data_IF_930524423186
#
_entry.id   IF_930524423186
#
_cell.length_a   1.000
_cell.length_b   1.000
_cell.length_c   1.000
_cell.angle_alpha   90.00
_cell.angle_beta   90.00
_cell.angle_gamma   90.00
#
_symmetry.space_group_name_H-M   'P 1'
#
loop_
_entity.id
_entity.type
_entity.pdbx_description
1 polymer ?
#
# COMPACT_ATOMS: atom_id res chain seq x y z
N UNK A 1 14.85 -5.71 22.84
CA UNK A 1 13.89 -5.89 21.44
C UNK A 1 14.22 -4.70 20.50
N UNK A 2 14.80 -5.01 19.64
CA UNK A 2 15.09 -4.39 18.19
C UNK A 2 13.89 -3.37 17.98
N UNK A 3 14.07 -1.85 18.50
CA UNK A 3 13.37 -0.93 18.28
C UNK A 3 13.73 0.03 17.09
N UNK A 4 13.67 -0.56 15.72
CA UNK A 4 14.13 -0.62 14.71
C UNK A 4 13.85 0.99 14.65
N UNK A 5 14.87 2.04 14.12
CA UNK A 5 14.62 3.30 13.57
C UNK A 5 13.47 3.45 12.34
N UNK A 6 12.86 4.51 12.45
CA UNK A 6 11.51 4.62 11.40
C UNK A 6 12.70 5.07 9.78
N UNK A 7 13.61 5.47 9.74
CA UNK A 7 14.12 5.36 8.74
C UNK A 7 14.64 4.05 8.19
N UNK A 8 15.26 3.22 8.89
CA UNK A 8 15.20 1.53 8.42
C UNK A 8 14.26 0.85 8.08
N UNK A 9 12.77 0.89 8.72
CA UNK A 9 11.99 0.30 8.11
C UNK A 9 11.30 1.05 6.76
N UNK A 10 11.50 2.35 6.57
CA UNK A 10 11.16 3.02 5.00
C UNK A 10 12.46 2.23 4.06
N UNK A 11 13.42 2.71 4.42
CA UNK A 11 14.01 1.50 3.69
C UNK A 11 13.88 0.31 3.58
N UNK A 12 13.57 -0.90 4.29
CA UNK A 12 13.23 -1.72 4.19
C UNK A 12 12.32 -1.88 2.76
N UNK A 13 11.11 -0.87 2.74
CA UNK A 13 10.33 -0.95 2.05
C UNK A 13 10.59 -0.24 0.76
N UNK A 14 11.56 0.11 0.42
CA UNK A 14 12.01 0.76 -0.96
C UNK A 14 13.30 -0.55 -1.99
N UNK A 15 13.29 -1.36 -0.94
CA UNK A 15 13.93 -2.95 -1.47
C UNK A 15 13.13 -3.90 -2.32
N UNK A 16 13.94 -3.43 -3.39
CA UNK A 16 12.67 -4.21 -4.81
C UNK A 16 13.04 -5.36 -4.77
N UNK A 17 14.33 -6.13 -4.12
CA UNK A 17 14.69 -7.44 -4.56
C UNK A 17 13.73 -8.48 -3.57
N UNK A 18 13.27 -7.90 -2.66
CA UNK A 18 12.51 -8.81 -1.44
C UNK A 18 10.99 -8.63 -1.06
N UNK A 19 10.16 -9.27 -1.65
CA UNK A 19 8.51 -8.72 -1.73
C UNK A 19 8.64 -9.19 -0.62
N UNK A 20 8.97 -10.26 0.35
CA UNK A 20 8.38 -10.90 1.74
C UNK A 20 9.03 -9.58 2.66
N UNK A 21 10.53 -9.09 2.41
CA UNK A 21 10.53 -7.79 3.26
C UNK A 21 10.10 -7.07 3.49
N UNK A 22 9.33 -6.48 1.99
CA UNK A 22 8.57 -5.76 2.15
C UNK A 22 6.89 -5.72 2.76
N UNK A 23 6.37 -7.24 2.42
CA UNK A 23 5.49 -7.42 3.30
C UNK A 23 5.34 -7.15 4.57
N UNK A 24 6.41 -7.72 5.09
CA UNK A 24 7.26 -7.55 6.52
C UNK A 24 7.28 -6.06 7.23
N UNK A 25 7.85 -5.16 6.16
CA UNK A 25 7.74 -3.62 6.44
C UNK A 25 6.63 -3.27 6.80
N UNK A 26 5.39 -3.61 6.10
CA UNK A 26 4.41 -2.69 5.36
C UNK A 26 4.01 -3.04 6.66
N UNK A 27 3.48 -4.80 7.51
CA UNK A 27 2.77 -5.18 8.99
C UNK A 27 3.38 -4.22 9.74
N UNK A 28 4.64 -4.36 9.80
CA UNK A 28 5.70 -2.95 10.59
C UNK A 28 4.81 -1.98 11.31
N UNK A 29 4.87 -1.38 9.75
CA UNK A 29 4.23 -0.15 9.55
C UNK A 29 2.91 -0.05 10.48
N UNK A 30 2.06 -0.47 9.54
CA UNK A 30 1.00 -0.98 10.47
C UNK A 30 0.45 -1.25 11.97
N UNK A 31 1.71 -1.74 12.56
CA UNK A 31 1.48 -1.70 13.88
C UNK A 31 2.22 -1.08 15.01
N UNK A 32 2.88 -0.11 14.02
CA UNK A 32 3.85 0.82 15.12
C UNK A 32 3.70 2.20 14.59
N UNK A 33 2.97 2.80 13.43
CA UNK A 33 3.59 4.28 13.14
C UNK A 33 1.80 4.48 12.99
N UNK A 34 1.91 6.22 12.85
CA UNK A 34 0.46 6.74 13.21
C UNK A 34 -0.63 6.67 11.86
N UNK A 35 -1.92 6.88 11.94
CA UNK A 35 -3.02 6.62 10.71
C UNK A 35 -2.26 7.27 9.60
N UNK A 36 -1.82 8.66 9.76
CA UNK A 36 -1.63 9.36 9.08
C UNK A 36 -0.36 9.03 7.80
N UNK A 37 1.01 8.16 9.10
CA UNK A 37 1.78 8.05 8.15
C UNK A 37 1.79 6.65 7.39
N UNK A 38 0.98 5.65 7.88
CA UNK A 38 0.50 4.19 7.52
C UNK A 38 0.03 4.52 6.34
N UNK A 39 -1.08 5.53 6.26
CA UNK A 39 -1.25 5.69 4.74
C UNK A 39 -0.22 6.42 3.23
N UNK A 40 -0.18 6.89 3.83
CA UNK A 40 0.81 8.18 3.13
C UNK A 40 2.40 6.66 2.33
N UNK A 41 2.62 5.60 3.74
CA UNK A 41 3.67 5.10 3.06
C UNK A 41 3.04 4.02 2.38
N UNK A 42 1.84 3.19 2.86
CA UNK A 42 1.34 2.02 2.08
C UNK A 42 0.71 2.30 0.99
N UNK A 43 0.02 3.47 1.04
CA UNK A 43 -0.68 3.96 -0.66
C UNK A 43 0.02 3.59 -1.87
N UNK A 44 1.74 3.89 -1.99
CA UNK A 44 2.24 3.42 -3.19
C UNK A 44 1.96 2.26 -3.51
N UNK A 45 2.35 1.25 -2.47
CA UNK A 45 2.10 -0.32 -2.60
C UNK A 45 1.25 -0.86 -3.00
N UNK A 46 0.09 -0.07 -3.20
CA UNK A 46 -1.12 -0.69 -4.22
C UNK A 46 -0.96 -1.30 -5.57
N UNK A 47 0.25 -0.18 -5.67
CA UNK A 47 0.47 -0.63 -7.13
C UNK A 47 1.69 -1.62 -7.58
N UNK A 48 2.06 -2.38 -6.34
CA UNK A 48 3.31 -3.53 -6.49
C UNK A 48 2.02 -4.38 -6.41
N UNK A 49 1.93 -5.50 -7.44
CA UNK A 49 1.78 -6.46 -8.29
C UNK A 49 2.39 -7.90 -8.34
N UNK A 50 3.49 -8.04 -7.29
CA UNK A 50 4.09 -8.59 -7.00
C UNK A 50 3.27 -9.94 -6.43
N UNK A 51 3.55 -11.40 -6.81
CA UNK A 51 2.70 -12.67 -6.45
C UNK A 51 3.50 -13.45 -5.15
N UNK A 52 2.49 -13.25 -3.86
CA UNK A 52 2.72 -13.70 -2.19
C UNK A 52 2.86 -14.89 -2.43
N UNK A 53 3.42 -15.86 -1.82
CA UNK A 53 2.55 -16.83 -1.43
C UNK A 53 2.17 -16.85 0.32
N UNK A 54 0.96 -17.04 0.75
CA UNK A 54 0.21 -16.11 1.93
C UNK A 54 -0.07 -18.02 2.60
N UNK A 55 0.19 -18.34 3.01
CA UNK A 55 -0.03 -19.60 3.92
C UNK A 55 -0.97 -18.93 5.18
N UNK A 56 -2.62 -19.50 4.90
CA UNK A 56 -3.35 -18.81 5.72
C UNK A 56 -4.24 -20.20 6.59
N UNK A 57 -3.29 -20.76 7.55
CA UNK A 57 -3.77 -22.08 8.00
C UNK A 57 -2.91 -22.64 8.63
N UNK A 58 -3.57 -23.74 9.89
CA UNK A 58 -2.67 -24.59 10.38
C UNK A 58 -1.73 -25.47 9.37
N UNK A 59 -0.64 -25.76 9.80
CA UNK A 59 0.65 -26.40 9.32
C UNK A 59 0.11 -27.48 8.45
N UNK A 60 -0.60 -28.21 9.16
CA UNK A 60 -1.30 -29.68 8.73
C UNK A 60 -2.64 -29.79 7.33
N UNK A 61 -3.17 -28.11 7.12
CA UNK A 61 -4.13 -28.38 5.64
C UNK A 61 -3.11 -28.35 4.90
N UNK A 62 -2.07 -27.46 4.72
CA UNK A 62 -1.01 -27.16 3.31
C UNK A 62 -1.12 -26.42 2.38
N UNK A 63 -2.79 -25.35 2.54
CA UNK A 63 -3.33 -25.05 1.48
C UNK A 63 -2.46 -23.30 1.33
N UNK A 64 -1.82 -23.29 0.53
CA UNK A 64 -0.93 -21.66 -0.26
C UNK A 64 -1.89 -21.27 -1.01
N UNK A 65 -2.37 -19.91 -0.48
CA UNK A 65 -3.26 -19.25 -1.49
C UNK A 65 -1.88 -17.96 -1.79
N UNK A 66 -2.35 -18.14 -3.27
CA UNK A 66 -1.19 -17.35 -3.55
C UNK A 66 -2.13 -15.69 -3.62
N UNK A 67 -1.76 -14.35 -3.20
CA UNK A 67 -2.35 -13.31 -3.16
C UNK A 67 -0.94 -12.15 -3.56
N UNK A 68 -1.84 -10.96 -4.28
CA UNK A 68 -1.46 -10.10 -4.77
C UNK A 68 -0.55 -8.98 -3.52
N UNK A 69 0.61 -7.93 -3.66
CA UNK A 69 1.22 -6.95 -2.53
C UNK A 69 0.10 -6.36 -2.37
N UNK A 70 -0.53 -5.52 -3.23
CA UNK A 70 -1.64 -5.00 -3.64
C UNK A 70 -2.73 -5.27 -2.89
N UNK A 71 -3.08 -6.79 -2.53
CA UNK A 71 -4.19 -7.13 -2.19
C UNK A 71 -3.97 -7.47 -0.62
N UNK A 72 -2.75 -7.60 -0.40
CA UNK A 72 -1.95 -7.57 1.20
C UNK A 72 -2.46 -6.38 1.94
N UNK A 73 -1.65 -5.28 1.55
CA UNK A 73 -1.41 -3.98 1.68
C UNK A 73 -3.47 -3.42 1.80
N UNK A 74 -4.20 -3.56 0.66
CA UNK A 74 -5.52 -3.08 1.13
C UNK A 74 -6.34 -3.78 2.43
N UNK A 75 -5.69 -5.51 2.35
CA UNK A 75 -5.92 -6.22 3.70
C UNK A 75 -5.53 -5.94 4.92
N UNK A 76 -4.26 -5.27 4.85
CA UNK A 76 -3.69 -4.75 5.99
C UNK A 76 -4.38 -2.71 6.64
N UNK A 77 -5.53 -2.17 5.69
CA UNK A 77 -5.75 -1.19 5.23
C UNK A 77 -7.06 -1.10 5.88
N UNK A 78 -8.08 -2.13 5.55
CA UNK A 78 -9.62 -2.39 5.67
C UNK A 78 -9.97 -3.23 7.29
N UNK A 79 -9.08 -4.76 7.11
CA UNK A 79 -9.28 -5.10 8.36
C UNK A 79 -8.68 -5.00 9.84
N UNK A 80 -9.34 -5.14 10.51
CA UNK A 80 -8.85 -5.32 12.20
C UNK A 80 -8.07 -6.73 12.01
N UNK A 81 -8.28 -7.38 11.66
CA UNK A 81 -7.23 -8.85 12.12
C UNK A 81 -6.77 -9.37 10.61
N UNK A 82 -5.18 -9.79 11.18
CA UNK A 82 -4.58 -10.39 9.57
C UNK A 82 -3.45 -11.08 10.38
N UNK A 83 -3.54 -12.81 9.81
CA UNK A 83 -2.94 -13.71 10.10
C UNK A 83 -2.80 -13.60 11.65
N UNK A 84 -3.50 -14.17 12.07
CA UNK A 84 -4.04 -13.76 13.80
C UNK A 84 -3.55 -13.02 14.70
N UNK A 85 -3.20 -11.80 14.02
CA UNK A 85 -2.93 -10.73 14.72
C UNK A 85 -4.01 -9.51 14.33
N UNK A 86 -4.04 -8.85 16.14
CA UNK A 86 -4.80 -7.83 16.18
C UNK A 86 -4.65 -6.38 15.44
N UNK A 87 -5.14 -6.17 14.87
CA UNK A 87 -4.04 -4.66 13.98
C UNK A 87 -4.32 -3.74 15.21
N UNK A 88 -3.81 -2.70 15.45
CA UNK A 88 -4.08 -1.37 15.93
C UNK A 88 -5.34 -0.67 15.20
N UNK A 89 -6.37 -0.17 15.72
CA UNK A 89 -7.91 0.57 15.46
C UNK A 89 -7.05 2.02 14.52
N UNK A 90 -6.73 2.18 13.30
CA UNK A 90 -6.86 3.31 12.35
C UNK A 90 -8.49 4.17 11.99
N UNK A 91 -8.09 5.85 12.24
CA UNK A 91 -9.13 6.36 11.55
C UNK A 91 -9.29 6.10 10.24
N UNK A 92 -10.91 6.23 9.80
CA UNK A 92 -11.08 5.73 8.53
C UNK A 92 -10.35 7.25 7.82
N UNK A 93 -9.85 6.65 6.14
CA UNK A 93 -9.43 7.98 5.46
C UNK A 93 -10.20 9.33 5.29
N UNK A 94 -11.32 8.85 4.81
CA UNK A 94 -12.59 10.16 4.52
C UNK A 94 -12.66 11.00 6.24
N UNK A 95 -12.09 10.66 7.45
CA UNK A 95 -12.45 11.56 8.59
C UNK A 95 -10.34 12.13 8.41
N UNK A 96 -9.70 11.76 8.01
CA UNK A 96 -8.18 11.89 8.19
C UNK A 96 -8.34 13.20 6.81
N UNK A 97 -9.22 13.07 5.69
CA UNK A 97 -9.57 13.83 5.09
C UNK A 97 -10.06 14.71 5.10
N UNK A 98 -11.16 14.90 5.75
CA UNK A 98 -11.81 15.71 6.47
C UNK A 98 -11.56 16.79 7.41
N UNK A 99 -10.12 16.40 8.24
CA UNK A 99 -8.82 16.80 9.07
C UNK A 99 -8.47 17.21 8.64
N UNK A 100 -8.06 17.59 6.83
CA UNK A 100 -7.15 18.26 6.13
C UNK A 100 -5.81 17.75 6.47
N UNK A 101 -5.53 16.63 7.34
CA UNK A 101 -4.54 15.58 7.63
C UNK A 101 -3.81 14.70 6.36
N UNK A 102 -5.24 14.48 5.79
CA UNK A 102 -4.53 13.74 4.43
C UNK A 102 -4.81 14.43 3.30
N UNK A 103 -3.97 14.63 1.84
CA UNK A 103 -5.01 14.83 0.87
C UNK A 103 -5.85 13.97 -0.01
N UNK A 104 -6.58 14.39 -0.50
CA UNK A 104 -7.71 13.63 -1.81
C UNK A 104 -6.44 12.25 -2.19
N UNK A 105 -7.03 10.99 -2.24
CA UNK A 105 -6.36 9.96 -3.14
C UNK A 105 -6.35 10.28 -4.44
N UNK A 106 -4.82 10.81 -4.96
CA UNK A 106 -4.63 9.91 -6.39
C UNK A 106 -4.55 9.15 -6.82
N UNK A 107 -5.15 7.75 -7.81
CA UNK A 107 -4.80 7.09 -8.24
C UNK A 107 -3.40 6.94 -9.48
N UNK A 108 -2.40 6.21 -9.60
CA UNK A 108 -1.25 6.64 -10.07
C UNK A 108 -2.25 6.29 -11.65
N UNK A 109 -3.17 4.93 -11.60
CA UNK A 109 -3.65 4.71 -12.84
C UNK A 109 -4.58 6.39 -13.78
N UNK A 110 -5.00 6.89 -12.36
CA UNK A 110 -5.70 8.03 -12.73
C UNK A 110 -5.34 9.00 -13.53
N UNK A 111 -3.70 9.27 -12.66
CA UNK A 111 -2.68 10.65 -13.39
C UNK A 111 -2.52 9.80 -14.46
N UNK A 112 -1.84 9.06 -15.03
CA UNK A 112 -1.41 8.21 -16.68
C UNK A 112 -2.58 8.40 -17.47
N UNK A 113 -3.75 8.47 -17.11
CA UNK A 113 -4.77 8.48 -17.98
C UNK A 113 -5.12 10.13 -18.05
N UNK A 114 -5.05 10.93 -17.78
CA UNK A 114 -5.01 12.07 -17.24
C UNK A 114 -3.96 12.82 -17.89
N UNK A 115 -2.49 12.26 -17.72
CA UNK A 115 -1.26 12.89 -18.84
C UNK A 115 -1.52 12.26 -20.64
N UNK A 116 -2.15 11.00 -20.65
CA UNK A 116 -2.12 10.61 -21.47
C UNK A 116 -3.28 11.80 -22.45
N UNK A 117 -4.56 11.98 -21.73
CA UNK A 117 -5.56 12.65 -22.51
C UNK A 117 -5.27 14.08 -22.88
N UNK A 118 -4.28 14.43 -22.11
CA UNK A 118 -3.54 15.98 -22.22
C UNK A 118 -2.58 16.01 -23.35
N UNK A 119 -1.87 15.17 -23.78
CA UNK A 119 -0.74 14.71 -24.74
C UNK A 119 -2.01 14.88 -26.11
N UNK A 120 -2.95 13.78 -26.20
CA UNK A 120 -3.91 13.78 -26.90
C UNK A 120 -4.38 15.12 -27.73
N UNK A 121 -4.82 15.88 -26.60
CA UNK A 121 -5.79 16.68 -26.76
C UNK A 121 -4.98 18.27 -27.28
N UNK A 122 -2.88 17.82 -26.82
CA UNK A 122 -2.04 18.58 -27.51
C UNK A 122 -2.16 18.42 -29.19
N UNK A 123 -1.64 17.14 -29.60
CA UNK A 123 -1.74 16.58 -30.70
C UNK A 123 -2.69 16.84 -31.75
N UNK A 124 -4.04 17.33 -31.09
CA UNK A 124 -4.98 17.79 -32.02
C UNK A 124 -5.19 19.08 -32.69
N UNK A 125 -4.54 20.20 -31.56
CA UNK A 125 -4.26 21.20 -31.60
C UNK A 125 -3.48 21.96 -32.50
N UNK A 126 -2.21 21.29 -32.65
CA UNK A 126 -1.43 21.23 -33.71
C UNK A 126 -1.56 20.96 -34.92
N UNK A 127 -2.37 19.69 -35.25
CA UNK A 127 -2.58 19.62 -36.33
C UNK A 127 -3.75 20.23 -37.23
N UNK A 128 -4.25 21.03 -36.63
CA UNK A 128 -5.26 22.30 -37.12
C UNK A 128 -5.05 23.39 -37.70
N UNK A 129 -3.11 23.68 -37.38
CA UNK A 129 -2.49 25.34 -37.82
C UNK A 129 -1.67 24.40 -39.24
#
# INVERSE_FOLDING_TARGET
MLEPSREIVLHLLTQPDFKYLTALAALYIRLSFDSVDVYKVLEPLLNDRRRLNCRFGTVESGDVNVICMDQFVEQLLTHMKFADLMLPRIVSRLTLEDQGLLDWRRSEVESEFEEWFDSDREMIREGDN
#
